data_IF_829229182582
#
_entry.id   IF_829229182582
#
_cell.length_a   1.000
_cell.length_b   1.000
_cell.length_c   1.000
_cell.angle_alpha   90.00
_cell.angle_beta   90.00
_cell.angle_gamma   90.00
#
_symmetry.space_group_name_H-M   'P 1'
#
loop_
_entity.id
_entity.type
_entity.pdbx_description
1 polymer ?
#
# COMPACT_ATOMS: atom_id res chain seq x y z
N UNK A 1 -44.70 31.13 3.37
CA UNK A 1 -43.48 31.25 2.35
C UNK A 1 -42.62 29.89 2.17
N UNK A 2 -43.18 29.40 1.31
CA UNK A 2 -42.18 29.63 -0.58
C UNK A 2 -40.88 30.01 0.10
N UNK A 3 -40.34 28.92 -0.92
CA UNK A 3 -40.70 28.14 -2.38
C UNK A 3 -39.64 27.08 -3.02
N UNK A 4 -40.52 25.80 -3.61
CA UNK A 4 -39.86 24.99 -3.81
C UNK A 4 -38.69 25.37 -5.27
N UNK A 5 -37.66 24.84 -4.89
CA UNK A 5 -36.83 24.87 -6.25
C UNK A 5 -36.83 23.88 -7.44
N UNK A 6 -37.60 23.68 -8.09
CA UNK A 6 -37.47 22.59 -9.30
C UNK A 6 -36.17 22.38 -9.90
N UNK A 7 -35.66 21.11 -9.92
CA UNK A 7 -34.95 20.44 -10.87
C UNK A 7 -35.71 20.45 -12.10
N UNK A 8 -35.12 21.15 -13.18
CA UNK A 8 -35.96 21.06 -14.92
C UNK A 8 -34.33 20.30 -15.54
N UNK A 9 -35.01 19.21 -16.33
CA UNK A 9 -34.06 18.24 -16.78
C UNK A 9 -33.91 19.43 -18.07
N UNK A 10 -32.63 19.64 -18.88
CA UNK A 10 -32.41 20.21 -19.86
C UNK A 10 -31.52 19.23 -20.49
N UNK A 11 -31.46 18.10 -21.29
CA UNK A 11 -31.35 17.47 -22.16
C UNK A 11 -30.26 18.65 -23.23
N UNK A 12 -29.07 19.17 -23.58
CA UNK A 12 -28.80 20.04 -24.29
C UNK A 12 -27.41 19.28 -24.91
N UNK A 13 -27.25 19.33 -25.97
CA UNK A 13 -25.46 18.68 -26.98
C UNK A 13 -25.35 20.34 -26.72
N UNK A 14 -23.87 20.46 -26.45
CA UNK A 14 -23.07 21.14 -26.57
C UNK A 14 -21.47 21.23 -26.33
N UNK A 15 -20.92 21.18 -27.68
CA UNK A 15 -19.83 21.41 -28.80
C UNK A 15 -18.28 22.02 -27.56
N UNK A 16 -17.78 21.72 -28.45
CA UNK A 16 -16.83 22.20 -28.55
C UNK A 16 -16.66 23.71 -27.29
N UNK A 17 -16.00 23.61 -26.51
CA UNK A 17 -15.66 24.49 -25.41
C UNK A 17 -14.96 24.65 -24.56
N UNK A 18 -13.66 25.44 -24.46
CA UNK A 18 -12.41 25.49 -23.96
C UNK A 18 -13.03 24.97 -21.82
N UNK A 19 -12.19 23.89 -21.80
CA UNK A 19 -12.60 23.41 -20.58
C UNK A 19 -11.93 24.52 -18.78
N UNK A 20 -12.54 25.44 -18.21
CA UNK A 20 -12.14 26.24 -17.48
C UNK A 20 -12.15 25.56 -16.24
N UNK A 21 -11.17 25.36 -15.66
CA UNK A 21 -10.82 24.69 -14.39
C UNK A 21 -11.45 25.40 -13.15
N UNK A 22 -12.81 25.34 -12.71
CA UNK A 22 -13.85 25.67 -11.57
C UNK A 22 -12.98 25.76 -10.23
N UNK A 23 -12.18 25.21 -9.88
CA UNK A 23 -11.83 25.01 -8.70
C UNK A 23 -10.54 24.07 -8.74
N UNK A 24 -9.34 24.48 -7.70
CA UNK A 24 -8.31 23.43 -7.57
C UNK A 24 -7.88 23.71 -6.05
N UNK A 25 -8.58 22.07 -5.55
CA UNK A 25 -8.04 22.36 -3.74
C UNK A 25 -6.88 20.80 -3.92
N UNK A 26 -6.10 21.92 -2.75
CA UNK A 26 -4.73 21.13 -2.21
C UNK A 26 -5.53 20.75 -1.00
N UNK A 27 -5.21 19.28 -0.77
CA UNK A 27 -4.51 18.67 0.93
C UNK A 27 -3.55 17.95 0.85
N UNK A 28 -3.06 18.18 1.80
CA UNK A 28 -2.10 17.03 2.62
C UNK A 28 -2.12 15.62 3.01
N UNK A 29 -1.79 14.57 2.36
CA UNK A 29 -1.95 13.27 2.83
C UNK A 29 -0.63 12.79 3.34
N UNK A 30 -0.78 12.08 3.98
CA UNK A 30 0.09 11.44 4.40
C UNK A 30 0.01 9.35 4.19
N UNK A 31 0.78 8.91 3.66
CA UNK A 31 0.87 7.92 3.78
C UNK A 31 1.68 7.06 4.97
N UNK A 32 1.21 6.59 5.65
CA UNK A 32 2.26 5.21 6.95
C UNK A 32 2.89 4.67 6.87
N UNK A 33 4.09 4.54 7.69
CA UNK A 33 5.33 3.60 6.71
C UNK A 33 4.73 1.93 7.33
N UNK A 34 4.96 0.90 6.78
CA UNK A 34 4.75 -0.06 6.70
C UNK A 34 4.87 -0.90 7.94
N UNK A 35 4.58 -1.78 8.28
CA UNK A 35 4.41 -2.86 9.35
C UNK A 35 5.52 -3.31 9.60
N UNK A 36 6.53 -4.21 10.31
CA UNK A 36 7.23 -5.20 10.01
C UNK A 36 6.67 -6.45 9.34
N UNK A 37 7.58 -7.11 8.35
CA UNK A 37 7.09 -8.07 7.52
C UNK A 37 6.44 -9.70 8.39
N UNK A 38 5.62 -9.85 7.92
CA UNK A 38 5.09 -11.66 8.43
C UNK A 38 5.39 -12.34 7.69
N UNK A 39 4.89 -13.79 7.85
CA UNK A 39 4.95 -14.61 6.70
C UNK A 39 4.08 -14.74 5.57
N UNK A 40 2.82 -14.35 6.32
CA UNK A 40 1.73 -14.39 4.95
C UNK A 40 1.60 -13.13 4.47
N UNK A 41 2.25 -12.06 4.67
CA UNK A 41 2.40 -10.91 3.94
C UNK A 41 3.27 -10.85 3.01
N UNK A 42 4.80 -11.65 3.70
CA UNK A 42 5.90 -11.33 2.64
C UNK A 42 5.04 -12.69 1.23
N UNK A 43 4.62 -13.72 1.38
CA UNK A 43 3.90 -14.84 0.63
C UNK A 43 3.14 -13.74 -0.08
N UNK A 44 2.43 -12.88 0.11
CA UNK A 44 1.22 -12.15 -0.55
C UNK A 44 1.98 -11.24 -1.57
N UNK A 45 3.02 -10.62 -0.83
CA UNK A 45 3.56 -9.46 -1.77
C UNK A 45 5.02 -10.11 -2.54
N UNK A 46 5.74 -11.43 -2.49
CA UNK A 46 6.23 -12.02 -3.10
C UNK A 46 5.63 -12.68 -4.10
N UNK A 47 4.53 -13.05 -4.49
CA UNK A 47 3.48 -13.51 -5.34
C UNK A 47 2.90 -12.55 -6.20
N UNK A 48 2.14 -11.66 -5.95
CA UNK A 48 1.95 -9.99 -6.43
C UNK A 48 2.82 -9.05 -6.98
N UNK A 49 4.41 -9.20 -6.84
CA UNK A 49 5.22 -8.66 -6.75
C UNK A 49 6.85 -8.87 -7.49
N UNK A 50 6.83 -10.40 -7.57
CA UNK A 50 7.54 -11.29 -8.09
C UNK A 50 7.80 -12.47 -8.47
N UNK A 51 6.13 -12.98 -8.86
CA UNK A 51 5.44 -14.13 -9.36
C UNK A 51 5.77 -15.19 -8.69
N UNK A 52 6.11 -15.13 -7.78
CA UNK A 52 6.81 -16.23 -6.55
C UNK A 52 5.61 -17.54 -6.06
N UNK A 53 5.29 -18.92 -6.64
CA UNK A 53 4.52 -19.23 -5.74
C UNK A 53 5.31 -19.15 -3.92
N UNK A 54 4.24 -19.38 -3.13
CA UNK A 54 4.13 -19.85 -1.34
C UNK A 54 5.15 -20.50 -1.15
N UNK A 55 5.56 -21.26 -1.75
CA UNK A 55 6.62 -22.82 -1.39
C UNK A 55 7.85 -21.92 -1.83
N UNK A 56 8.19 -21.89 -2.76
CA UNK A 56 9.23 -21.31 -3.72
C UNK A 56 9.69 -20.39 -2.82
N UNK A 57 8.85 -19.11 -2.11
CA UNK A 57 9.03 -18.12 -1.57
C UNK A 57 9.73 -18.62 -0.11
N UNK A 58 8.87 -19.55 0.74
CA UNK A 58 9.43 -19.93 1.81
C UNK A 58 10.66 -20.89 1.72
N UNK A 59 10.69 -21.45 0.51
CA UNK A 59 12.21 -22.34 0.37
C UNK A 59 13.25 -21.23 0.62
N UNK A 60 13.49 -19.89 -0.50
CA UNK A 60 14.39 -18.96 -0.32
C UNK A 60 14.62 -18.44 1.01
N UNK A 61 13.45 -17.83 1.74
CA UNK A 61 13.32 -17.56 2.77
C UNK A 61 14.30 -18.35 3.77
N UNK A 62 13.70 -19.58 3.98
CA UNK A 62 14.39 -20.28 4.74
C UNK A 62 15.86 -20.28 4.34
N UNK A 63 16.38 -20.33 3.26
CA UNK A 63 18.14 -20.32 2.62
C UNK A 63 18.60 -19.45 2.91
N UNK A 64 18.01 -17.90 3.00
CA UNK A 64 18.20 -16.83 3.35
C UNK A 64 18.80 -16.67 4.78
N UNK A 65 17.68 -17.15 5.75
CA UNK A 65 17.97 -17.50 7.09
C UNK A 65 18.86 -17.65 7.48
N UNK A 66 19.25 -19.62 6.84
CA UNK A 66 20.67 -20.39 7.25
C UNK A 66 22.00 -19.54 6.95
N UNK A 67 21.54 -18.76 5.94
CA UNK A 67 23.34 -17.89 5.09
C UNK A 67 22.96 -16.55 5.98
N UNK A 68 22.38 -16.13 7.16
CA UNK A 68 22.24 -15.27 7.86
C UNK A 68 21.79 -13.89 7.84
N UNK A 69 20.92 -13.89 6.25
CA UNK A 69 21.13 -12.31 5.58
C UNK A 69 19.56 -12.10 6.19
N UNK A 70 18.40 -13.08 6.98
CA UNK A 70 17.29 -12.32 7.59
C UNK A 70 17.09 -13.13 8.52
N UNK A 71 16.24 -12.24 9.37
CA UNK A 71 15.48 -13.25 10.22
C UNK A 71 14.30 -14.59 10.22
N UNK A 72 14.48 -15.38 11.25
CA UNK A 72 13.63 -16.53 11.15
C UNK A 72 12.33 -15.85 10.10
N UNK A 73 12.26 -16.22 8.74
CA UNK A 73 11.11 -16.19 8.07
C UNK A 73 9.76 -16.72 8.76
N UNK A 74 9.36 -18.17 9.62
CA UNK A 74 8.04 -18.53 9.93
C UNK A 74 7.74 -17.40 10.76
N UNK A 75 6.93 -16.53 11.28
CA UNK A 75 6.43 -15.35 11.89
C UNK A 75 5.02 -14.67 11.84
N UNK A 76 4.16 -14.52 12.88
CA UNK A 76 2.89 -13.92 12.35
C UNK A 76 3.12 -12.70 13.21
N UNK A 77 4.41 -12.32 13.83
CA UNK A 77 4.64 -10.48 14.45
C UNK A 77 4.94 -9.38 13.27
N UNK A 78 4.16 -8.75 13.63
CA UNK A 78 4.55 -7.31 12.77
C UNK A 78 5.51 -6.29 13.38
N UNK A 79 6.01 -6.34 14.72
CA UNK A 79 6.40 -5.82 15.36
C UNK A 79 8.12 -6.42 15.73
N UNK A 80 9.12 -5.59 15.23
CA UNK A 80 10.01 -5.48 16.34
C UNK A 80 9.87 -5.38 18.07
N UNK A 81 10.92 -6.10 18.22
CA UNK A 81 10.76 -5.97 20.14
C UNK A 81 11.23 -4.42 20.44
N UNK A 82 11.25 -3.86 21.45
CA UNK A 82 11.48 -2.72 22.09
C UNK A 82 13.46 -2.98 21.99
N UNK A 83 14.64 -3.94 22.28
CA UNK A 83 15.33 -4.14 21.89
C UNK A 83 16.47 -4.59 21.07
N UNK A 84 15.67 -4.41 20.07
CA UNK A 84 15.61 -4.68 18.39
C UNK A 84 16.96 -3.49 18.23
N UNK A 85 18.36 -3.46 17.37
CA UNK A 85 18.80 -2.45 17.32
C UNK A 85 18.77 -2.19 15.57
N UNK A 86 17.74 -1.20 15.39
CA UNK A 86 17.73 -1.37 13.76
C UNK A 86 18.82 -0.45 13.37
N UNK A 87 19.33 0.63 13.91
CA UNK A 87 20.74 0.94 13.27
C UNK A 87 22.00 0.02 13.04
N UNK A 88 22.58 -0.70 14.28
CA UNK A 88 23.40 -1.73 13.65
C UNK A 88 22.94 -2.63 12.58
N UNK A 89 21.69 -3.30 12.80
CA UNK A 89 21.49 -3.88 11.04
C UNK A 89 21.36 -3.36 9.78
N UNK A 90 21.65 -2.10 10.18
CA UNK A 90 21.35 -1.09 8.17
C UNK A 90 23.01 -0.38 7.87
N UNK A 91 24.05 -1.04 8.80
CA UNK A 91 25.84 -0.68 8.07
C UNK A 91 26.36 -1.59 7.24
#
# INVERSE_FOLDING_TARGET
MGARKNVRRGSGEVISGEDQITDVSKKEARKERPCALNTVELMRVASSSLGMSPSTTMHVAEALYTQGYISYPRTETTQYPANFDLSGTLK
#
